data_IF_380872830288
#
_entry.id   IF_380872830288
#
_cell.length_a   1.000
_cell.length_b   1.000
_cell.length_c   1.000
_cell.angle_alpha   90.00
_cell.angle_beta   90.00
_cell.angle_gamma   90.00
#
_symmetry.space_group_name_H-M   'P 1'
#
loop_
_entity.id
_entity.type
_entity.pdbx_description
1 polymer ?
#
# COMPACT_ATOMS: atom_id res chain seq x y z
N UNK A 1 -11.52 6.26 -5.11
CA UNK A 1 -10.98 6.66 -3.94
C UNK A 1 -9.81 7.07 -3.89
N UNK A 2 -9.07 7.10 -4.61
CA UNK A 2 -7.49 7.86 -4.70
C UNK A 2 -6.75 7.55 -3.37
N UNK A 3 -7.02 6.24 -3.05
CA UNK A 3 -6.02 5.83 -1.60
C UNK A 3 -5.37 4.80 -2.20
N UNK A 4 -4.35 4.65 -1.73
CA UNK A 4 -3.12 3.83 -2.27
C UNK A 4 -2.31 2.71 -0.71
N UNK A 5 -2.36 1.51 -1.22
CA UNK A 5 -2.05 0.95 0.23
C UNK A 5 -0.57 0.41 -0.30
N UNK A 6 0.59 0.81 0.39
CA UNK A 6 2.27 0.73 0.10
C UNK A 6 2.32 -0.57 1.28
N UNK A 7 2.93 -1.73 0.81
CA UNK A 7 3.24 -3.04 1.43
C UNK A 7 4.28 -3.64 1.26
N UNK A 8 5.10 -4.31 2.08
CA UNK A 8 6.11 -4.74 2.20
C UNK A 8 6.03 -6.27 3.04
N UNK A 9 6.48 -7.29 2.99
CA UNK A 9 6.59 -8.50 3.50
C UNK A 9 8.24 -9.54 3.59
N UNK A 10 8.73 -9.52 4.52
CA UNK A 10 9.40 -10.63 4.46
C UNK A 10 9.52 -11.77 3.71
N UNK A 11 10.68 -12.15 2.83
CA UNK A 11 9.90 -13.49 2.05
C UNK A 11 10.49 -14.69 2.74
N UNK A 12 10.85 -14.78 3.72
CA UNK A 12 11.22 -15.90 4.58
C UNK A 12 10.10 -15.67 5.53
N UNK A 13 10.15 -15.37 6.22
CA UNK A 13 9.02 -15.46 7.99
C UNK A 13 7.92 -14.77 7.64
N UNK A 14 7.18 -14.32 6.23
CA UNK A 14 6.14 -13.58 5.70
C UNK A 14 5.50 -12.65 6.88
N UNK A 15 6.66 -12.28 7.62
CA UNK A 15 6.24 -10.77 8.81
C UNK A 15 5.97 -9.65 8.06
N UNK A 16 4.92 -8.32 8.10
CA UNK A 16 4.83 -7.43 7.37
C UNK A 16 5.89 -6.84 8.11
N UNK A 17 6.46 -5.77 6.55
CA UNK A 17 7.84 -5.39 7.14
C UNK A 17 7.34 -3.58 7.28
N UNK A 18 6.17 -3.60 6.23
CA UNK A 18 5.35 -2.20 6.68
C UNK A 18 3.98 -2.29 5.52
N UNK A 19 3.13 -1.75 6.23
CA UNK A 19 1.82 -1.56 5.40
C UNK A 19 1.34 -0.21 5.96
N UNK A 20 1.29 1.09 5.04
CA UNK A 20 0.76 1.97 4.77
C UNK A 20 -0.54 2.93 3.84
N UNK A 21 -1.90 2.87 3.90
CA UNK A 21 -2.20 3.83 2.94
C UNK A 21 -2.16 5.37 3.21
N UNK A 22 -1.83 5.81 1.99
CA UNK A 22 -1.59 7.15 1.65
C UNK A 22 -2.62 7.53 0.69
N UNK A 23 -2.86 8.92 0.04
CA UNK A 23 -2.97 9.37 -0.64
C UNK A 23 -2.41 9.67 -2.30
N UNK A 24 -1.63 9.14 -2.15
CA UNK A 24 -0.54 9.54 -3.49
C UNK A 24 0.50 7.73 -3.84
N UNK A 25 0.53 8.03 -4.93
CA UNK A 25 1.72 6.68 -5.31
C UNK A 25 2.78 7.46 -5.64
N UNK A 26 3.19 8.10 -5.21
CA UNK A 26 5.05 8.45 -5.13
C UNK A 26 6.29 7.64 -4.85
N UNK A 27 7.14 7.45 -5.75
CA UNK A 27 7.98 6.39 -4.87
C UNK A 27 8.72 7.25 -3.75
N UNK A 28 9.01 8.47 -3.88
CA UNK A 28 9.68 8.86 -2.40
C UNK A 28 8.28 8.26 -1.36
N UNK A 29 7.01 7.89 -1.57
CA UNK A 29 6.35 7.71 -0.34
C UNK A 29 6.73 6.31 0.24
N UNK A 30 6.83 5.56 -1.17
CA UNK A 30 7.93 3.91 -1.15
C UNK A 30 8.90 3.76 -0.23
N UNK A 31 9.98 4.90 -1.02
CA UNK A 31 11.59 4.84 -0.49
C UNK A 31 11.61 5.26 0.99
N UNK A 32 10.65 6.29 1.16
CA UNK A 32 10.63 6.30 3.03
C UNK A 32 10.05 6.03 3.87
N UNK A 33 9.15 4.94 3.45
CA UNK A 33 8.45 3.55 4.11
C UNK A 33 9.80 2.76 3.91
N UNK A 34 10.55 2.29 2.92
CA UNK A 34 11.62 1.14 3.11
C UNK A 34 12.59 1.43 3.89
N UNK A 35 12.65 3.01 3.58
CA UNK A 35 14.04 3.24 4.64
C UNK A 35 13.46 3.13 6.20
N UNK A 36 12.15 3.37 6.51
CA UNK A 36 12.22 2.78 8.01
C UNK A 36 12.10 1.66 8.52
N UNK A 37 11.64 1.09 7.64
CA UNK A 37 11.70 -0.59 7.73
C UNK A 37 12.88 -0.95 7.74
N UNK A 38 14.01 -0.66 7.20
CA UNK A 38 15.16 -1.50 7.29
C UNK A 38 16.02 -0.24 8.25
N UNK A 39 15.69 0.53 9.17
CA UNK A 39 15.92 0.94 10.10
C UNK A 39 15.83 0.07 11.36
N UNK A 40 14.56 -0.28 11.51
CA UNK A 40 13.56 -1.49 12.06
C UNK A 40 14.33 -3.17 12.17
N UNK A 41 13.64 -3.26 10.76
CA UNK A 41 14.37 -4.98 10.59
C UNK A 41 15.62 -4.70 9.81
N UNK A 42 16.12 -4.18 9.99
CA UNK A 42 17.57 -4.22 9.14
C UNK A 42 17.46 -4.08 7.09
N UNK A 43 18.66 -3.79 7.13
CA UNK A 43 18.38 -3.80 5.28
C UNK A 43 18.01 -5.43 4.58
N UNK A 44 17.59 -5.47 4.12
CA UNK A 44 17.58 -7.11 3.00
C UNK A 44 18.24 -7.33 2.12
N UNK A 45 19.01 -8.38 1.97
CA UNK A 45 19.83 -8.92 1.00
C UNK A 45 18.77 -8.58 -0.61
N UNK A 46 17.84 -8.80 -0.86
CA UNK A 46 17.52 -8.72 -1.90
C UNK A 46 16.08 -7.95 -1.80
N UNK A 47 15.37 -7.39 -2.83
CA UNK A 47 14.15 -6.81 -2.90
C UNK A 47 12.86 -7.16 -4.01
N UNK A 48 12.26 -7.70 -4.08
CA UNK A 48 11.63 -8.12 -5.50
C UNK A 48 10.24 -6.62 -5.48
N UNK A 49 10.29 -6.33 -6.47
CA UNK A 49 8.96 -5.66 -6.90
C UNK A 49 8.20 -5.58 -8.14
N UNK A 50 7.49 -5.13 -8.80
CA UNK A 50 7.44 -5.01 -9.74
C UNK A 50 7.86 -4.28 -10.95
N UNK A 51 7.37 -4.07 -12.26
CA UNK A 51 8.15 -2.71 -12.86
C UNK A 51 7.31 -1.32 -12.69
N UNK A 52 7.04 -1.11 -11.49
CA UNK A 52 5.78 -0.12 -10.91
C UNK A 52 6.99 1.21 -10.82
N UNK A 53 5.82 2.99 -11.17
CA UNK A 53 7.06 3.72 -10.73
C UNK A 53 7.23 4.29 -9.91
N UNK A 54 6.68 3.64 -8.48
CA UNK A 54 6.61 3.90 -7.13
C UNK A 54 7.75 3.29 -6.63
N UNK A 55 7.79 2.13 -7.35
CA UNK A 55 9.25 0.97 -6.48
C UNK A 55 10.89 1.50 -7.35
N UNK A 56 11.27 2.46 -8.22
CA UNK A 56 12.08 3.01 -9.07
C UNK A 56 13.18 3.57 -7.76
N UNK A 57 12.65 4.39 -6.94
CA UNK A 57 13.64 4.67 -5.91
C UNK A 57 14.25 3.44 -4.93
N UNK A 58 13.11 2.37 -4.37
CA UNK A 58 13.37 1.59 -3.86
C UNK A 58 14.82 0.45 -4.59
N UNK A 59 14.64 0.42 -5.98
CA UNK A 59 15.32 -0.65 -6.62
C UNK A 59 16.73 0.77 -6.61
N UNK A 60 16.62 1.51 -7.02
CA UNK A 60 18.19 2.31 -6.92
C UNK A 60 18.72 2.64 -5.28
N UNK A 61 18.01 2.37 -4.43
CA UNK A 61 18.55 2.65 -2.86
C UNK A 61 19.52 0.64 -2.81
N UNK A 62 18.49 0.60 -2.99
CA UNK A 62 19.26 -1.22 -2.66
C UNK A 62 20.33 -1.85 -3.82
N UNK A 63 20.35 -1.14 -4.75
CA UNK A 63 22.12 -0.86 -5.83
C UNK A 63 22.91 0.08 -5.02
N UNK A 64 22.75 1.14 -5.20
CA UNK A 64 23.41 1.68 -4.33
C UNK A 64 23.96 1.08 -2.61
N UNK A 65 23.19 0.59 -2.10
CA UNK A 65 23.55 0.06 -0.78
C UNK A 65 24.06 -0.92 -0.81
N UNK A 66 23.97 -1.94 -1.69
CA UNK A 66 24.40 -3.27 -2.12
C UNK A 66 25.87 -3.36 -3.23
N UNK A 67 25.42 -2.78 -3.77
CA UNK A 67 26.48 -2.46 -5.00
C UNK A 67 26.25 -3.37 -6.45
N UNK A 68 26.34 -2.35 -7.43
CA UNK A 68 25.91 -2.50 -8.42
C UNK A 68 25.96 -3.97 -9.80
N UNK A 69 24.96 -4.30 -10.25
CA UNK A 69 24.92 -5.77 -10.82
C UNK A 69 24.66 -6.68 -10.04
N UNK A 70 24.47 -6.54 -8.94
CA UNK A 70 24.45 -7.79 -7.75
C UNK A 70 23.06 -8.37 -8.12
N UNK A 71 22.08 -7.94 -8.83
CA UNK A 71 20.65 -8.50 -8.45
C UNK A 71 20.03 -8.03 -7.10
N UNK A 72 19.98 -6.57 -6.71
CA UNK A 72 19.43 -6.61 -5.36
C UNK A 72 18.24 -6.57 -5.14
N UNK A 73 18.01 -5.55 -6.11
CA UNK A 73 16.75 -5.30 -6.88
C UNK A 73 16.12 -5.97 -7.40
N UNK A 74 15.01 -7.24 -7.59
CA UNK A 74 14.53 -8.01 -8.76
C UNK A 74 13.01 -7.34 -9.33
N UNK A 75 13.57 -6.75 -10.57
CA UNK A 75 12.34 -6.06 -11.41
C UNK A 75 11.65 -7.54 -11.77
N UNK A 76 10.22 -7.60 -12.07
CA UNK A 76 9.75 -8.52 -13.08
C UNK A 76 8.43 -8.36 -12.60
N UNK A 77 7.50 -9.52 -13.33
CA UNK A 77 5.97 -9.57 -13.30
C UNK A 77 5.32 -10.07 -12.09
N UNK A 78 4.35 -9.32 -11.84
CA UNK A 78 3.25 -9.00 -10.33
C UNK A 78 3.28 -10.94 -9.83
N UNK A 79 3.33 -11.71 -10.82
CA UNK A 79 2.44 -13.12 -10.74
C UNK A 79 3.87 -13.83 -9.83
N UNK A 80 5.19 -13.08 -9.64
CA UNK A 80 5.80 -13.76 -9.20
C UNK A 80 5.86 -13.23 -7.57
N UNK A 81 5.06 -12.60 -7.06
CA UNK A 81 5.03 -11.52 -6.24
C UNK A 81 3.92 -12.22 -5.70
N UNK A 82 3.54 -13.91 -5.38
CA UNK A 82 2.83 -14.38 -4.60
C UNK A 82 2.53 -14.83 -2.98
N UNK A 83 3.93 -14.14 -2.54
CA UNK A 83 3.57 -14.36 -1.34
C UNK A 83 2.72 -12.72 -0.80
N UNK A 84 3.04 -11.56 -1.42
CA UNK A 84 2.50 -10.12 -1.16
C UNK A 84 0.89 -10.60 -1.92
N UNK A 85 0.68 -11.26 -2.83
CA UNK A 85 -0.93 -11.74 -3.62
C UNK A 85 -1.42 -12.41 -2.38
N UNK A 86 -0.91 -13.25 -1.58
CA UNK A 86 -1.71 -14.15 -1.00
C UNK A 86 -1.91 -13.26 0.87
N UNK A 87 -1.05 -12.48 0.88
CA UNK A 87 -1.09 -11.56 2.17
C UNK A 87 -2.43 -10.46 1.96
N UNK A 88 -2.45 -10.09 0.42
CA UNK A 88 -3.21 -9.27 0.20
C UNK A 88 -4.79 -9.85 0.33
N UNK A 89 -5.05 -11.01 0.10
CA UNK A 89 -6.28 -11.69 0.64
C UNK A 89 -7.06 -11.30 1.92
N UNK A 90 -5.67 -11.83 3.27
CA UNK A 90 -6.15 -11.38 4.06
C UNK A 90 -6.54 -10.11 4.56
N UNK A 91 -5.82 -9.32 4.19
CA UNK A 91 -5.65 -7.73 3.93
C UNK A 91 -6.92 -7.20 3.55
N UNK A 92 -7.28 -7.70 2.62
CA UNK A 92 -8.63 -7.45 2.01
C UNK A 92 -9.76 -8.28 3.17
N UNK A 93 -9.41 -9.14 3.13
CA UNK A 93 -11.04 -9.37 4.30
C UNK A 93 -11.53 -8.78 5.46
N UNK A 94 -10.00 -9.01 6.04
CA UNK A 94 -10.20 -8.77 7.57
C UNK A 94 -9.81 -7.11 7.48
N UNK A 95 -9.32 -5.89 6.74
CA UNK A 95 -9.84 -4.10 6.69
C UNK A 95 -9.92 -3.56 5.58
N UNK A 96 -9.55 -4.32 3.97
CA UNK A 96 -10.21 -3.25 3.25
C UNK A 96 -11.52 -3.83 3.00
N UNK A 97 -12.49 -4.34 3.28
CA UNK A 97 -13.28 -4.64 2.85
C UNK A 97 -14.51 -4.10 3.27
N UNK A 98 -13.65 -3.34 4.68
CA UNK A 98 -15.07 -2.44 5.01
C UNK A 98 -15.32 -1.38 4.81
N UNK A 99 -14.05 -0.55 4.77
CA UNK A 99 -14.30 0.37 3.82
C UNK A 99 -14.46 0.42 2.27
N UNK A 100 -13.95 -0.36 1.65
CA UNK A 100 -14.51 -0.52 0.07
C UNK A 100 -16.33 -0.91 0.05
N UNK A 101 -16.73 -1.26 1.03
CA UNK A 101 -18.60 -1.51 0.99
C UNK A 101 -18.77 -0.47 2.19
N UNK A 102 -18.52 0.42 2.64
CA UNK A 102 -18.81 1.92 2.97
C UNK A 102 -18.31 2.84 1.98
N UNK A 103 -17.66 2.84 1.43
CA UNK A 103 -17.30 3.54 0.42
C UNK A 103 -17.82 3.63 -0.77
N UNK A 104 -18.73 2.43 -1.20
CA UNK A 104 -19.63 1.60 -2.18
C UNK A 104 -20.89 2.51 -2.11
N UNK A 105 -21.69 2.41 -0.87
CA UNK A 105 -22.87 2.88 -0.22
C UNK A 105 -22.66 4.24 -0.54
N UNK A 106 -21.74 4.85 -0.26
CA UNK A 106 -21.61 6.55 -0.12
C UNK A 106 -21.55 7.14 -1.52
N UNK A 107 -20.91 6.06 -2.64
CA UNK A 107 -21.01 6.26 -3.75
C UNK A 107 -22.61 6.41 -4.27
N UNK A 108 -23.19 5.20 -4.15
CA UNK A 108 -24.67 4.69 -4.46
C UNK A 108 -25.61 5.77 -3.95
N UNK A 109 -26.26 6.10 -4.68
CA UNK A 109 -28.16 7.00 -5.31
C UNK A 109 -28.99 6.26 -4.20
N UNK A 110 -29.29 6.71 -3.33
CA UNK A 110 -30.16 6.70 -2.23
C UNK A 110 -31.77 6.79 -2.67
N UNK A 111 -32.83 6.35 -2.59
CA UNK A 111 -34.28 6.42 -3.11
C UNK A 111 -34.60 8.18 -2.98
N UNK A 112 -34.71 8.06 -3.74
CA UNK A 112 -35.34 9.36 -3.96
C UNK A 112 -33.93 10.72 -3.71
N UNK A 113 -32.69 10.19 -4.38
CA UNK A 113 -31.91 11.11 -4.55
C UNK A 113 -31.04 10.96 -5.68
N UNK A 114 -30.59 12.33 -6.31
CA UNK A 114 -30.46 12.82 -7.71
C UNK A 114 -28.66 11.65 -7.69
N UNK A 115 -28.35 11.55 -6.26
CA UNK A 115 -26.55 11.45 -6.22
C UNK A 115 -26.12 10.56 -4.94
N UNK A 116 -24.94 10.16 -4.83
CA UNK A 116 -24.47 9.29 -4.13
C UNK A 116 -23.75 11.17 -2.87
N UNK A 117 -23.71 10.75 -1.72
CA UNK A 117 -22.23 11.80 -1.14
C UNK A 117 -21.66 11.78 -0.92
N UNK A 118 -20.83 11.16 -1.86
CA UNK A 118 -19.46 10.84 -2.33
C UNK A 118 -19.54 11.10 -3.73
N UNK A 119 -18.34 11.79 -4.15
CA UNK A 119 -18.29 12.21 -5.68
C UNK A 119 -16.56 12.01 -6.00
N UNK A 120 -16.26 11.40 -6.84
CA UNK A 120 -14.57 10.48 -6.98
C UNK A 120 -13.86 11.70 -8.18
N UNK A 121 -14.77 12.15 -8.54
CA UNK A 121 -14.12 13.44 -9.28
C UNK A 121 -14.21 15.17 -8.82
N UNK A 122 -15.00 14.86 -7.95
CA UNK A 122 -14.86 16.24 -6.63
C UNK A 122 -14.06 15.82 -5.73
N UNK A 123 -12.85 17.02 -5.55
CA UNK A 123 -11.99 17.10 -4.90
C UNK A 123 -12.17 17.31 -3.71
N UNK A 124 -13.10 18.09 -3.30
CA UNK A 124 -13.59 18.56 -1.77
C UNK A 124 -14.42 17.01 -1.16
N UNK A 125 -15.12 16.52 -1.93
CA UNK A 125 -15.36 15.02 -1.58
C UNK A 125 -14.12 14.20 -1.45
N UNK A 126 -13.44 14.30 -2.12
CA UNK A 126 -12.40 13.39 -2.58
C UNK A 126 -10.88 13.91 -1.02
N UNK A 127 -10.92 15.30 -0.51
CA UNK A 127 -10.13 15.33 0.24
C UNK A 127 -10.88 15.24 2.07
N UNK A 128 -12.60 15.54 2.25
CA UNK A 128 -12.97 15.05 3.30
C UNK A 128 -12.65 13.38 3.40
N UNK A 129 -13.53 12.52 2.76
CA UNK A 129 -12.70 11.46 2.47
C UNK A 129 -11.31 10.78 2.72
N UNK A 130 -10.28 11.21 2.52
CA UNK A 130 -8.89 11.13 2.85
C UNK A 130 -8.86 11.80 4.47
N UNK A 131 -9.37 13.08 4.80
CA UNK A 131 -9.05 13.45 6.42
C UNK A 131 -9.82 12.65 7.31
N UNK A 132 -11.16 12.06 6.43
CA UNK A 132 -12.00 10.89 7.65
C UNK A 132 -11.35 9.69 8.28
N UNK A 133 -11.26 9.23 6.70
CA UNK A 133 -10.62 7.71 6.15
C UNK A 133 -9.42 7.52 6.38
N UNK A 134 -8.47 8.23 6.00
CA UNK A 134 -6.78 7.27 5.84
C UNK A 134 -6.72 7.54 6.98
N UNK A 135 -6.44 8.10 8.25
CA UNK A 135 -6.32 7.55 9.02
C UNK A 135 -6.35 6.65 10.36
N UNK A 136 -8.11 5.89 10.06
CA UNK A 136 -8.91 4.57 10.35
C UNK A 136 -8.61 3.74 9.30
N UNK A 137 -8.28 3.92 8.35
CA UNK A 137 -7.74 2.95 7.46
C UNK A 137 -6.06 2.31 8.05
N UNK A 138 -5.56 3.61 8.16
CA UNK A 138 -3.96 3.19 8.62
C UNK A 138 -4.00 2.34 10.17
N UNK A 139 -4.80 3.42 11.00
CA UNK A 139 -5.17 2.54 12.40
C UNK A 139 -5.40 1.01 12.28
N UNK A 140 -6.67 0.78 11.43
CA UNK A 140 -7.00 -0.95 10.66
C UNK A 140 -5.26 -2.00 10.04
N UNK A 141 -4.75 -1.18 9.33
CA UNK A 141 -3.78 -1.74 9.15
C UNK A 141 -2.27 -1.58 10.00
N UNK A 142 -2.61 -0.87 11.02
CA UNK A 142 -1.61 -1.30 12.08
C UNK A 142 -1.81 -2.02 12.93
N UNK A 143 -3.44 -2.29 13.11
CA UNK A 143 -3.73 -3.57 13.76
C UNK A 143 -3.60 -4.88 13.54
N UNK A 144 -3.56 -5.00 11.38
CA UNK A 144 -3.51 -6.02 11.24
C UNK A 144 -1.75 -6.65 11.26
N UNK A 145 -1.08 -5.82 11.05
CA UNK A 145 0.50 -6.10 11.19
C UNK A 145 0.82 -6.13 12.04
N UNK A 146 0.02 -6.60 13.38
CA UNK A 146 1.14 -7.12 15.22
C UNK A 146 0.46 -8.51 15.22
N UNK A 147 -0.43 -8.49 14.60
CA UNK A 147 -1.23 -10.27 14.57
C UNK A 147 -0.02 -11.34 13.60
#
# INVERSE_FOLDING_TARGET
WKIVIHEAVDGYSRAVVFMKASDNNRAETVRNLFLKATEEFGAPSRVRCDHGGENVEVAALMENQRGPRRGSAIMGRSVHNQRIERMWVDVWKDVVNVFYSLFMSMEARMENVDEGILDIENDAHIWALHYVFLPRINHALDLFSVQ
#
